data_IF_027625605874
#
_entry.id   IF_027625605874
#
_cell.length_a   1.000
_cell.length_b   1.000
_cell.length_c   1.000
_cell.angle_alpha   90.00
_cell.angle_beta   90.00
_cell.angle_gamma   90.00
#
_symmetry.space_group_name_H-M   'P 1'
#
loop_
_entity.id
_entity.type
_entity.pdbx_description
1 polymer ?
#
# COMPACT_ATOMS: atom_id res chain seq x y z
N UNK A 1 5.21 -20.86 -1.50
CA UNK A 1 3.97 -20.09 -0.36
C UNK A 1 5.07 -19.96 0.95
N UNK A 2 4.75 -18.66 0.94
CA UNK A 2 5.06 -17.98 2.55
C UNK A 2 3.85 -18.39 3.53
N UNK A 3 4.45 -18.56 4.99
CA UNK A 3 3.08 -18.26 5.58
C UNK A 3 2.83 -17.16 6.63
N UNK A 4 3.84 -16.10 6.81
CA UNK A 4 4.23 -15.18 7.17
C UNK A 4 5.43 -14.12 6.57
N UNK A 5 5.55 -12.91 6.51
CA UNK A 5 6.47 -12.32 6.16
C UNK A 5 6.39 -10.84 7.63
N UNK A 6 7.45 -10.71 7.77
CA UNK A 6 7.24 -9.20 8.90
C UNK A 6 8.48 -8.47 8.75
N UNK A 7 8.72 -7.19 8.46
CA UNK A 7 10.39 -6.40 8.51
C UNK A 7 10.02 -5.00 9.04
N UNK A 8 11.14 -4.71 9.61
CA UNK A 8 10.87 -2.66 10.16
C UNK A 8 12.08 -2.48 9.74
N UNK A 9 12.01 -1.74 9.18
CA UNK A 9 13.47 -1.01 8.78
C UNK A 9 13.13 0.94 9.38
N UNK A 10 14.21 1.27 9.30
CA UNK A 10 14.54 2.63 9.76
C UNK A 10 15.31 3.44 8.99
N UNK A 11 15.15 4.75 8.26
CA UNK A 11 15.88 5.21 7.00
C UNK A 11 16.20 4.33 6.12
N UNK A 12 16.01 3.32 5.12
CA UNK A 12 16.32 2.65 4.11
C UNK A 12 16.26 3.67 3.27
N UNK A 13 17.43 3.21 2.37
CA UNK A 13 17.45 4.42 1.51
C UNK A 13 16.65 3.90 0.04
N UNK A 14 16.54 3.10 -0.27
CA UNK A 14 16.01 2.25 -1.38
C UNK A 14 15.23 0.75 -1.28
N UNK A 15 14.09 0.59 -0.95
CA UNK A 15 13.44 -0.80 -1.09
C UNK A 15 13.43 -1.52 -2.61
N UNK A 16 13.75 -3.03 -2.80
CA UNK A 16 14.26 -3.41 -3.99
C UNK A 16 13.01 -3.92 -4.59
N UNK A 17 13.02 -4.85 -5.54
CA UNK A 17 11.92 -5.38 -6.01
C UNK A 17 11.36 -6.57 -5.46
N UNK A 18 10.14 -6.77 -4.92
CA UNK A 18 10.11 -7.70 -4.11
C UNK A 18 8.40 -8.96 -4.77
N UNK A 19 8.85 -9.88 -4.99
CA UNK A 19 7.69 -11.00 -6.32
C UNK A 19 7.62 -11.78 -5.14
N UNK A 20 5.92 -11.89 -5.26
CA UNK A 20 5.68 -13.29 -4.11
C UNK A 20 4.50 -13.59 -4.75
N UNK A 21 4.78 -15.08 -5.02
CA UNK A 21 2.95 -15.53 -5.67
C UNK A 21 1.85 -16.02 -4.88
N UNK A 22 2.39 -16.43 -3.28
CA UNK A 22 1.35 -16.65 -2.11
C UNK A 22 2.16 -16.73 -0.82
N UNK A 23 1.12 -15.36 -0.02
CA UNK A 23 1.92 -15.48 1.15
C UNK A 23 0.38 -15.49 2.15
N UNK A 24 0.67 -15.69 3.11
CA UNK A 24 -0.80 -15.73 4.32
C UNK A 24 -1.11 -14.44 4.68
N UNK A 25 -0.14 -13.81 5.35
CA UNK A 25 0.26 -12.92 6.43
C UNK A 25 1.72 -11.86 5.88
N UNK A 26 1.42 -10.64 5.47
CA UNK A 26 2.72 -9.87 5.45
C UNK A 26 1.96 -8.61 6.40
N UNK A 27 3.22 -8.22 7.17
CA UNK A 27 3.51 -6.55 7.89
C UNK A 27 4.92 -5.98 7.59
N UNK A 28 4.24 -4.81 7.16
CA UNK A 28 5.43 -3.69 7.45
C UNK A 28 5.50 -2.47 7.73
N UNK A 29 6.66 -2.26 8.54
CA UNK A 29 6.83 -0.71 9.46
C UNK A 29 8.05 -0.48 8.72
N UNK A 30 7.96 0.85 8.57
CA UNK A 30 9.30 1.90 7.71
C UNK A 30 8.95 3.05 8.68
N UNK A 31 9.91 3.45 9.05
CA UNK A 31 10.07 5.50 9.26
C UNK A 31 11.55 5.47 8.50
N UNK A 32 10.93 6.91 7.69
CA UNK A 32 11.50 7.62 6.87
C UNK A 32 12.00 7.26 5.64
N UNK A 33 11.74 6.64 4.56
CA UNK A 33 12.17 5.40 3.89
C UNK A 33 12.63 6.85 2.72
N UNK A 34 13.59 6.35 1.47
CA UNK A 34 13.60 7.45 0.57
C UNK A 34 12.57 7.41 -0.39
N UNK A 35 12.75 5.78 -1.07
CA UNK A 35 12.25 5.25 -2.25
C UNK A 35 11.53 3.79 -1.81
N UNK A 36 10.42 3.49 -1.99
CA UNK A 36 9.97 2.60 -2.03
C UNK A 36 10.16 1.55 -3.11
N UNK A 37 10.52 0.58 -3.23
CA UNK A 37 10.65 -0.27 -4.90
C UNK A 37 8.68 -0.79 -4.45
N UNK A 38 9.25 -1.75 -6.01
CA UNK A 38 7.78 -2.48 -6.29
C UNK A 38 7.54 -3.75 -5.99
N UNK A 39 6.87 -3.43 -5.27
CA UNK A 39 6.20 -5.34 -4.61
C UNK A 39 5.31 -5.67 -6.07
N UNK A 40 5.25 -6.95 -6.32
CA UNK A 40 4.00 -7.54 -6.49
C UNK A 40 3.29 -8.85 -6.05
N UNK A 41 2.87 -8.95 -5.82
CA UNK A 41 1.88 -10.42 -4.95
C UNK A 41 0.61 -10.58 -5.88
N UNK A 42 0.85 -12.37 -6.39
CA UNK A 42 -0.46 -12.55 -7.06
C UNK A 42 -1.15 -13.20 -6.22
N UNK A 43 -1.31 -13.56 -4.93
CA UNK A 43 -2.39 -13.74 -3.67
C UNK A 43 -2.13 -13.58 -2.31
N UNK A 44 -2.41 -12.59 -1.73
CA UNK A 44 -2.08 -12.75 -0.12
C UNK A 44 -3.60 -12.52 0.56
N UNK A 45 -3.43 -13.28 1.70
CA UNK A 45 -5.23 -13.25 2.49
C UNK A 45 -4.72 -11.72 3.53
N UNK A 46 -4.05 -11.66 4.32
CA UNK A 46 -3.70 -10.20 4.90
C UNK A 46 -2.53 -9.51 4.63
N UNK A 47 -2.66 -8.43 4.50
CA UNK A 47 -1.59 -7.06 4.16
C UNK A 47 -1.74 -6.17 5.42
N UNK A 48 -0.91 -5.75 6.55
CA UNK A 48 -0.29 -4.76 6.68
C UNK A 48 0.64 -3.78 6.50
N UNK A 49 0.17 -2.56 6.34
CA UNK A 49 1.49 -1.82 6.07
C UNK A 49 1.01 -0.34 7.23
N UNK A 50 2.33 0.10 7.18
CA UNK A 50 2.73 1.32 7.91
C UNK A 50 3.57 2.37 7.81
N UNK A 51 3.79 3.11 7.25
CA UNK A 51 4.86 4.01 7.35
C UNK A 51 4.68 5.73 8.22
N UNK A 52 5.89 6.00 8.22
CA UNK A 52 6.08 7.48 8.75
C UNK A 52 7.03 8.16 7.74
N UNK A 53 6.50 9.26 7.42
CA UNK A 53 7.58 10.04 6.53
C UNK A 53 8.20 9.81 5.31
N UNK A 54 7.69 8.66 4.49
CA UNK A 54 8.40 7.92 3.32
C UNK A 54 8.42 9.43 2.34
N UNK A 55 9.67 8.97 1.55
CA UNK A 55 9.91 10.24 0.79
C UNK A 55 8.93 10.33 -0.61
N UNK A 56 9.14 9.05 -1.11
CA UNK A 56 8.05 8.42 -2.32
C UNK A 56 7.97 6.87 -2.14
N UNK A 57 6.74 6.82 -2.41
CA UNK A 57 5.86 5.39 -2.69
C UNK A 57 6.06 4.68 -3.96
N UNK A 58 6.54 3.48 -3.76
CA UNK A 58 6.80 3.10 -4.95
C UNK A 58 5.48 2.05 -5.97
N UNK A 59 5.55 1.29 -6.37
CA UNK A 59 4.20 0.54 -6.89
C UNK A 59 4.38 -0.82 -6.45
N UNK A 60 2.61 -1.08 -6.22
CA UNK A 60 2.57 -1.95 -5.31
C UNK A 60 1.25 -2.64 -6.63
N UNK A 61 1.64 -3.63 -7.16
CA UNK A 61 0.62 -4.79 -7.93
C UNK A 61 0.17 -6.02 -7.13
N UNK A 62 -1.42 -6.24 -6.83
CA UNK A 62 -1.52 -7.27 -6.46
C UNK A 62 -2.89 -7.85 -6.83
N UNK A 63 -2.83 -9.25 -7.40
CA UNK A 63 -3.99 -9.72 -8.24
C UNK A 63 -4.99 -10.04 -7.06
N UNK A 64 -4.90 -10.47 -5.35
CA UNK A 64 -5.64 -11.35 -5.14
C UNK A 64 -5.57 -10.73 -3.59
N UNK A 65 -6.22 -9.91 -2.79
CA UNK A 65 -6.56 -10.07 -1.40
C UNK A 65 -7.51 -9.74 -0.62
N UNK A 66 -7.66 -10.85 0.34
CA UNK A 66 -8.72 -10.58 1.38
C UNK A 66 -8.61 -9.47 2.20
N UNK A 67 -7.28 -8.94 3.28
CA UNK A 67 -7.71 -7.76 3.80
C UNK A 67 -6.54 -6.66 3.67
N UNK A 68 -6.71 -5.51 3.32
CA UNK A 68 -5.69 -4.45 3.19
C UNK A 68 -5.79 -3.38 4.27
N UNK A 69 -4.41 -3.46 4.91
CA UNK A 69 -4.92 -1.89 6.10
C UNK A 69 -3.69 -1.42 5.48
N UNK A 70 -3.80 0.15 5.70
CA UNK A 70 -2.97 0.70 5.31
C UNK A 70 -2.50 2.22 6.45
N UNK A 71 -2.06 2.49 6.57
CA UNK A 71 -1.52 3.83 7.55
C UNK A 71 -0.50 4.27 7.10
N UNK A 72 -0.61 5.75 7.05
CA UNK A 72 0.28 6.40 6.21
C UNK A 72 0.22 7.53 7.21
N UNK A 73 1.30 8.22 7.69
CA UNK A 73 1.90 9.00 8.20
C UNK A 73 2.78 10.55 7.38
N UNK A 74 2.09 11.65 6.76
CA UNK A 74 3.10 12.79 6.36
C UNK A 74 4.30 12.17 5.04
N UNK A 75 3.41 11.50 4.12
CA UNK A 75 4.38 11.19 2.97
C UNK A 75 4.06 12.22 1.81
N UNK A 76 5.39 12.68 1.87
CA UNK A 76 5.83 13.02 0.95
C UNK A 76 4.99 13.28 -0.51
N UNK A 77 5.55 12.08 -1.62
CA UNK A 77 4.64 11.61 -2.49
C UNK A 77 4.22 9.95 -2.43
N UNK A 78 2.80 9.43 -2.32
CA UNK A 78 2.25 8.25 -2.35
C UNK A 78 2.33 8.06 -4.26
N UNK A 79 2.53 6.78 -4.18
CA UNK A 79 2.71 5.92 -5.39
C UNK A 79 1.66 5.57 -5.66
N UNK A 80 1.64 4.73 -6.99
CA UNK A 80 0.97 3.98 -8.00
C UNK A 80 0.69 2.41 -7.20
N UNK A 81 -0.72 2.77 -7.06
CA UNK A 81 -1.39 1.09 -6.15
C UNK A 81 -2.28 0.24 -7.06
N UNK A 82 -1.60 -0.92 -7.53
CA UNK A 82 -2.97 -1.34 -8.74
C UNK A 82 -3.97 -2.89 -8.16
N UNK A 83 -4.99 -3.43 -7.72
CA UNK A 83 -5.12 -4.05 -7.54
C UNK A 83 -6.33 -4.89 -8.29
N UNK A 84 -6.38 -6.58 -8.54
CA UNK A 84 -7.32 -7.02 -9.44
C UNK A 84 -8.50 -7.49 -8.50
N UNK A 85 -8.58 -7.72 -7.50
CA UNK A 85 -9.68 -8.01 -6.40
C UNK A 85 -9.14 -7.50 -4.52
N UNK A 86 -10.59 -7.08 -3.99
CA UNK A 86 -9.66 -6.84 -2.86
C UNK A 86 -11.61 -7.04 -2.09
N UNK A 87 -11.49 -7.89 -1.50
CA UNK A 87 -12.60 -8.06 0.09
C UNK A 87 -12.51 -7.44 0.86
N UNK A 88 -11.61 -6.36 1.87
CA UNK A 88 -11.85 -5.79 2.43
C UNK A 88 -10.39 -4.57 2.56
N UNK A 89 -10.22 -3.22 2.71
CA UNK A 89 -9.95 -2.62 2.15
C UNK A 89 -9.85 -1.43 3.49
N UNK A 90 -8.85 -1.03 4.43
CA UNK A 90 -8.60 0.50 5.07
C UNK A 90 -7.88 1.14 4.46
N UNK A 91 -7.51 2.10 4.47
CA UNK A 91 -6.80 3.26 3.81
C UNK A 91 -7.33 4.52 5.06
N UNK A 92 -6.11 4.55 5.91
CA UNK A 92 -5.79 5.82 7.09
C UNK A 92 -3.98 6.58 6.31
N UNK A 93 -4.35 7.86 6.16
CA UNK A 93 -3.23 8.88 5.72
C UNK A 93 -3.45 10.04 6.25
N UNK A 94 -2.60 11.22 6.76
CA UNK A 94 -2.34 11.61 7.28
C UNK A 94 -1.26 13.02 6.86
N UNK A 95 -1.70 14.14 6.84
CA UNK A 95 -0.72 14.80 6.09
C UNK A 95 -0.19 14.47 4.56
N UNK A 96 -1.10 14.11 3.98
CA UNK A 96 -0.04 14.21 2.23
C UNK A 96 0.27 15.45 1.61
N UNK A 97 1.63 15.31 1.16
CA UNK A 97 1.87 16.74 0.38
C UNK A 97 0.78 16.13 -1.52
N UNK A 98 1.49 14.96 -1.53
CA UNK A 98 0.71 14.55 -2.39
C UNK A 98 0.12 13.00 -2.63
N UNK A 99 -0.90 12.46 -3.00
CA UNK A 99 -1.35 11.39 -3.08
C UNK A 99 -1.55 10.87 -4.71
N UNK A 100 -1.48 9.36 -4.49
CA UNK A 100 -1.01 8.68 -5.26
C UNK A 100 -2.00 8.28 -6.48
N UNK A 101 -1.75 7.41 -7.85
CA UNK A 101 -2.65 6.72 -8.36
C UNK A 101 -3.22 5.62 -7.67
N UNK A 102 -4.98 5.31 -7.19
CA UNK A 102 -5.05 3.83 -6.38
C UNK A 102 -6.44 3.33 -7.98
N UNK A 103 -5.51 2.47 -8.16
CA UNK A 103 -6.80 1.70 -9.58
C UNK A 103 -6.99 0.28 -8.87
N UNK A 104 -8.45 -0.37 -8.91
CA UNK A 104 -8.88 -0.80 -7.97
C UNK A 104 -9.99 -1.61 -8.83
N UNK A 105 -9.63 -2.76 -9.58
CA UNK A 105 -10.86 -3.76 -10.37
C UNK A 105 -12.19 -3.75 -10.05
N UNK A 106 -11.91 -4.43 -8.59
CA UNK A 106 -13.52 -5.03 -7.74
C UNK A 106 -13.18 -4.99 -5.85
N UNK A 107 -13.75 -4.16 -5.62
CA UNK A 107 -13.82 -4.39 -4.14
C UNK A 107 -15.24 -4.59 -3.44
N UNK A 108 -15.06 -5.53 -2.29
CA UNK A 108 -16.57 -5.16 -1.48
C UNK A 108 -16.65 -4.33 -0.43
N UNK A 109 -15.46 -4.09 0.52
CA UNK A 109 -15.78 -2.86 1.26
C UNK A 109 -14.57 -2.73 1.36
N UNK A 110 -14.46 -1.07 1.16
CA UNK A 110 -13.81 0.13 1.90
C UNK A 110 -13.63 1.13 2.80
N UNK A 111 -12.88 1.32 3.55
CA UNK A 111 -12.93 2.46 4.18
C UNK A 111 -11.64 3.57 4.12
N UNK A 112 -11.68 4.95 3.73
CA UNK A 112 -11.12 6.03 3.15
C UNK A 112 -11.36 7.12 4.01
N UNK A 113 -9.93 7.11 4.88
CA UNK A 113 -10.15 7.89 5.66
C UNK A 113 -8.55 9.09 5.44
N UNK A 114 -8.68 9.96 5.15
CA UNK A 114 -7.68 11.68 5.13
C UNK A 114 -8.31 12.68 6.06
N UNK A 115 -6.80 12.56 6.36
CA UNK A 115 -7.03 14.37 7.42
C UNK A 115 -5.68 15.36 6.61
N UNK A 116 -6.50 16.43 6.95
CA UNK A 116 -5.38 17.41 6.11
C UNK A 116 -4.62 16.95 5.02
N UNK A 117 -4.72 16.34 3.73
CA UNK A 117 -4.04 16.52 2.69
C UNK A 117 -4.09 18.01 1.78
N UNK A 118 -2.57 17.97 1.33
CA UNK A 118 -2.49 19.03 0.28
C UNK A 118 -2.89 18.78 -0.99
N UNK A 119 -2.54 17.77 -1.26
CA UNK A 119 -2.85 17.64 -2.73
C UNK A 119 -3.83 16.07 -2.55
N UNK A 120 -5.07 16.11 -3.54
CA UNK A 120 -5.64 14.64 -3.81
C UNK A 120 -5.28 13.74 -4.59
N UNK A 121 -5.18 12.31 -4.38
CA UNK A 121 -4.87 11.93 -5.48
C UNK A 121 -6.25 11.38 -6.10
N UNK A 122 -5.91 10.23 -7.56
CA UNK A 122 -6.66 9.59 -7.84
C UNK A 122 -7.05 7.99 -7.98
N UNK A 123 -8.56 7.93 -7.29
CA UNK A 123 -9.16 6.60 -7.22
C UNK A 123 -9.89 6.07 -7.95
N UNK A 124 -9.42 4.85 -9.13
CA UNK A 124 -10.63 4.63 -10.03
C UNK A 124 -10.71 2.97 -9.80
N UNK A 125 -12.47 3.01 -9.63
CA UNK A 125 -12.87 1.70 -9.24
C UNK A 125 -13.72 1.59 -10.73
N UNK A 126 -13.40 1.11 -12.05
CA UNK A 126 -14.37 0.10 -12.74
C UNK A 126 -15.82 -0.63 -12.27
N UNK A 127 -16.38 0.17 -12.70
CA UNK A 127 -17.62 -0.22 -11.97
C UNK A 127 -18.00 -1.70 -13.25
N UNK A 128 -18.08 -3.12 -13.09
CA UNK A 128 -18.68 -3.92 -14.18
C UNK A 128 -19.71 -4.59 -13.41
#
# INVERSE_FOLDING_TARGET
>A
FIKSWSHYHFNPLNHGVIIISSIKSWSHYYSNPLNHGIIIISSIKSWSHYYSNPLNHGIIIISIIKSWSHYHFNPLNHGSLSFQSIKSWSHYHSNPLNHGVIIISSIKSWSHYHFNPLNHGVIIIPIH
#
